data_IF_513454701886
#
_entry.id   IF_513454701886
#
_cell.length_a   1.000
_cell.length_b   1.000
_cell.length_c   1.000
_cell.angle_alpha   90.00
_cell.angle_beta   90.00
_cell.angle_gamma   90.00
#
_symmetry.space_group_name_H-M   'P 1'
#
loop_
_entity.id
_entity.type
_entity.pdbx_description
1 polymer ?
#
# COMPACT_ATOMS: atom_id res chain seq x y z
N UNK A 1 16.90 72.36 5.98
CA UNK A 1 16.41 70.94 5.30
C UNK A 1 16.99 69.95 5.40
N UNK A 2 16.42 68.90 6.06
CA UNK A 2 17.28 67.87 5.86
C UNK A 2 16.07 66.67 5.13
N UNK A 3 16.35 66.24 4.10
CA UNK A 3 15.46 65.41 2.99
C UNK A 3 15.76 63.77 3.92
N UNK A 4 14.54 63.45 4.22
CA UNK A 4 15.47 61.75 4.42
C UNK A 4 14.50 61.31 3.11
N UNK A 5 15.54 60.06 2.63
CA UNK A 5 15.53 59.22 2.05
C UNK A 5 14.79 57.92 2.84
N UNK A 6 13.60 57.29 2.68
CA UNK A 6 12.93 56.25 3.02
C UNK A 6 13.47 54.95 1.76
N UNK A 7 14.22 54.35 2.63
CA UNK A 7 14.28 53.05 1.63
C UNK A 7 13.49 52.04 1.87
N UNK A 8 12.68 51.70 0.89
CA UNK A 8 11.52 50.79 0.95
C UNK A 8 12.34 49.06 0.48
N UNK A 9 12.35 48.66 1.61
CA UNK A 9 12.68 46.84 0.76
C UNK A 9 12.03 45.87 -0.26
N UNK A 10 12.09 45.76 -0.82
CA UNK A 10 11.35 44.65 -1.71
C UNK A 10 11.48 43.26 -1.30
N UNK A 11 10.82 42.77 -0.22
CA UNK A 11 11.09 41.28 0.36
C UNK A 11 10.58 40.88 -0.96
N UNK A 12 11.12 40.01 -2.16
CA UNK A 12 10.53 39.23 -2.62
C UNK A 12 10.57 38.01 -2.25
N UNK A 13 9.47 37.49 -1.74
CA UNK A 13 8.75 36.28 -2.18
C UNK A 13 9.22 34.84 -2.72
N UNK A 14 10.19 34.05 -2.69
CA UNK A 14 10.69 32.91 -3.50
C UNK A 14 9.28 31.97 -3.17
N UNK A 15 8.21 31.49 -4.06
CA UNK A 15 7.00 30.78 -4.24
C UNK A 15 8.01 29.55 -5.12
N UNK A 16 8.69 28.45 -4.00
CA UNK A 16 8.93 27.15 -4.17
C UNK A 16 8.22 26.90 -5.00
N UNK A 17 7.75 26.56 -6.56
CA UNK A 17 6.64 26.00 -7.23
C UNK A 17 7.85 24.33 -7.38
N UNK A 18 7.07 23.44 -6.55
CA UNK A 18 7.67 21.84 -6.16
C UNK A 18 6.88 21.51 -7.94
N UNK A 19 8.00 20.48 -8.98
CA UNK A 19 7.35 20.04 -9.99
C UNK A 19 5.54 19.69 -10.06
N UNK A 20 4.83 20.56 -10.54
CA UNK A 20 3.53 19.79 -10.78
C UNK A 20 3.54 18.89 -12.09
N UNK A 21 3.48 17.90 -11.01
CA UNK A 21 3.19 16.41 -12.60
C UNK A 21 1.89 17.07 -13.37
N UNK A 22 1.41 17.60 -14.71
CA UNK A 22 0.75 17.34 -15.31
C UNK A 22 -0.15 16.22 -15.85
N UNK A 23 -1.09 15.53 -15.05
CA UNK A 23 -1.62 14.60 -15.30
C UNK A 23 -2.02 14.27 -17.03
N UNK A 24 -0.86 13.99 -17.90
CA UNK A 24 -1.45 13.85 -19.48
C UNK A 24 -2.43 12.83 -19.42
N UNK A 25 -4.03 13.21 -19.77
CA UNK A 25 -5.24 12.12 -19.67
C UNK A 25 -4.62 10.91 -20.57
N UNK A 26 -4.58 10.12 -19.93
CA UNK A 26 -4.87 8.35 -20.11
C UNK A 26 -4.58 7.25 -19.33
N UNK A 27 -4.31 7.98 -18.25
CA UNK A 27 -4.01 6.93 -17.00
C UNK A 27 -5.66 7.44 -16.21
N UNK A 28 -6.02 5.87 -16.88
CA UNK A 28 -7.79 5.83 -15.49
C UNK A 28 -7.18 6.22 -13.81
N UNK A 29 -7.82 7.00 -13.43
CA UNK A 29 -7.29 7.15 -11.76
C UNK A 29 -7.80 5.44 -11.60
N UNK A 30 -6.49 5.19 -10.53
CA UNK A 30 -6.23 3.93 -10.32
C UNK A 30 -7.29 3.77 -9.03
N UNK A 31 -7.28 4.39 -8.14
CA UNK A 31 -8.23 4.76 -7.48
C UNK A 31 -10.12 4.85 -7.37
N UNK A 32 -10.37 5.58 -8.73
CA UNK A 32 -11.70 5.23 -9.08
C UNK A 32 -12.28 3.31 -9.77
N UNK A 33 -11.10 3.26 -10.88
CA UNK A 33 -11.38 1.86 -11.13
C UNK A 33 -11.54 1.28 -9.67
N UNK A 34 -10.30 1.16 -8.80
CA UNK A 34 -10.37 0.32 -8.10
C UNK A 34 -11.67 0.48 -6.77
N UNK A 35 -12.47 1.09 -6.68
CA UNK A 35 -14.09 1.42 -6.18
C UNK A 35 -14.66 -0.05 -6.61
N UNK A 36 -14.51 0.56 -8.25
CA UNK A 36 -15.84 -0.80 -8.72
C UNK A 36 -15.21 -2.11 -9.32
N UNK A 37 -13.66 -2.60 -8.69
CA UNK A 37 -13.08 -3.63 -9.53
C UNK A 37 -14.66 -5.06 -8.86
N UNK A 38 -14.42 -5.85 -9.78
CA UNK A 38 -15.15 -7.12 -9.74
C UNK A 38 -14.55 -8.03 -9.04
N UNK A 39 -14.71 -9.06 -8.08
CA UNK A 39 -13.92 -10.19 -7.67
C UNK A 39 -12.75 -11.20 -8.96
N UNK A 40 -11.81 -11.14 -8.09
CA UNK A 40 -10.48 -12.06 -9.10
C UNK A 40 -10.22 -10.55 -10.22
N UNK A 41 -10.47 -9.08 -9.90
CA UNK A 41 -9.59 -8.56 -11.40
C UNK A 41 -9.17 -7.49 -10.01
N UNK A 42 -8.32 -6.67 -10.91
CA UNK A 42 -7.42 -6.19 -10.92
C UNK A 42 -7.06 -4.50 -11.87
N UNK A 43 -6.59 -3.33 -11.55
CA UNK A 43 -6.01 -2.69 -12.31
C UNK A 43 -4.59 -2.65 -12.40
N UNK A 44 -3.45 -2.20 -13.45
CA UNK A 44 -2.24 -1.91 -12.59
C UNK A 44 -2.17 -0.94 -14.10
N UNK A 45 -1.46 0.29 -13.37
CA UNK A 45 -0.73 1.13 -14.00
C UNK A 45 0.55 1.05 -14.48
N UNK A 46 0.41 0.66 -15.94
CA UNK A 46 1.94 0.06 -16.49
C UNK A 46 2.74 1.09 -17.05
N UNK A 47 1.66 2.31 -16.80
CA UNK A 47 2.43 3.56 -17.41
C UNK A 47 2.75 4.49 -16.75
N UNK A 48 3.27 3.98 -15.82
CA UNK A 48 3.68 4.80 -14.31
C UNK A 48 5.18 5.67 -14.64
N UNK A 49 5.35 6.68 -14.36
CA UNK A 49 6.83 7.16 -15.11
C UNK A 49 7.83 6.43 -14.41
N UNK A 50 9.04 6.41 -15.38
CA UNK A 50 9.94 5.84 -14.69
C UNK A 50 10.89 6.29 -13.56
N UNK A 51 10.44 7.66 -12.95
CA UNK A 51 11.32 7.96 -12.25
C UNK A 51 10.11 7.78 -11.10
N UNK A 52 9.14 7.00 -11.06
CA UNK A 52 8.68 6.21 -9.66
C UNK A 52 8.98 4.74 -9.57
N UNK A 53 9.53 4.42 -10.80
CA UNK A 53 9.50 3.12 -10.33
C UNK A 53 10.87 2.53 -9.50
N UNK A 54 11.98 3.63 -9.32
CA UNK A 54 12.86 3.20 -8.23
C UNK A 54 12.06 3.99 -6.73
N UNK A 55 11.07 4.21 -6.77
CA UNK A 55 10.54 4.49 -5.22
C UNK A 55 9.92 3.24 -4.66
N UNK A 56 10.15 3.08 -3.78
CA UNK A 56 10.10 2.00 -2.62
C UNK A 56 8.42 1.78 -2.88
N UNK A 57 7.96 -0.20 -3.10
CA UNK A 57 6.94 -0.06 -2.77
C UNK A 57 6.34 -0.39 -1.53
N UNK A 58 5.31 -0.25 -1.34
CA UNK A 58 3.78 -0.14 -0.08
C UNK A 58 2.79 -0.69 -0.59
N UNK A 59 2.34 -1.78 0.27
CA UNK A 59 1.11 -2.66 -0.30
C UNK A 59 -0.13 -2.34 0.99
N UNK A 60 -1.16 -1.81 1.07
CA UNK A 60 -1.98 -2.04 1.77
C UNK A 60 -3.38 -2.17 1.24
N UNK A 61 -3.65 -3.46 2.44
CA UNK A 61 -5.18 -4.11 2.38
C UNK A 61 -5.99 -3.81 3.56
N UNK A 62 -7.01 -3.15 2.49
CA UNK A 62 -7.89 -3.07 3.30
C UNK A 62 -8.76 -4.05 3.16
N UNK A 63 -9.76 -4.32 4.77
CA UNK A 63 -10.32 -5.71 4.91
C UNK A 63 -11.50 -5.87 4.52
N UNK A 64 -12.32 -4.36 4.96
CA UNK A 64 -13.99 -4.01 4.79
C UNK A 64 -13.99 -3.91 3.52
N UNK A 65 -12.83 -3.17 2.75
CA UNK A 65 -13.42 -3.41 1.08
C UNK A 65 -13.24 -4.45 0.06
N UNK A 66 -12.67 -5.73 1.04
CA UNK A 66 -11.91 -6.30 0.31
C UNK A 66 -10.42 -5.92 -0.58
N UNK A 67 -9.85 -5.31 -0.71
CA UNK A 67 -8.75 -4.42 -1.66
C UNK A 67 -7.41 -4.54 -1.36
N UNK A 68 -6.71 -4.61 -2.29
CA UNK A 68 -5.06 -4.23 -2.28
C UNK A 68 -4.56 -3.23 -3.22
N UNK A 69 -4.14 -2.26 -2.46
CA UNK A 69 -3.79 -0.88 -3.13
C UNK A 69 -1.82 -1.37 -3.21
N UNK A 70 -1.84 -0.97 -4.33
CA UNK A 70 0.19 -0.96 -4.19
C UNK A 70 0.68 0.53 -4.85
N UNK A 71 1.47 0.68 -3.92
CA UNK A 71 1.76 2.72 -4.33
C UNK A 71 3.32 2.20 -4.24
N UNK A 72 3.78 3.37 -4.83
CA UNK A 72 5.52 3.64 -5.31
C UNK A 72 5.65 4.67 -4.59
N UNK A 73 6.53 5.32 -3.87
CA UNK A 73 6.38 6.34 -3.57
C UNK A 73 4.88 6.58 -2.26
N UNK A 74 4.89 7.82 -2.66
CA UNK A 74 3.45 7.66 -2.27
C UNK A 74 2.06 7.98 -3.42
N UNK A 75 2.55 7.59 -4.62
CA UNK A 75 1.72 7.11 -5.60
C UNK A 75 0.62 5.96 -6.06
N UNK A 76 -0.40 5.75 -6.51
CA UNK A 76 -0.97 4.74 -6.27
C UNK A 76 -0.96 3.96 -7.39
N UNK A 77 -0.45 2.77 -8.15
CA UNK A 77 0.40 2.38 -9.04
C UNK A 77 -0.54 1.52 -9.79
N UNK A 78 -1.32 0.48 -8.82
CA UNK A 78 -1.85 -0.51 -9.26
C UNK A 78 -3.50 -1.05 -7.76
N UNK A 79 -4.28 -1.33 -8.10
CA UNK A 79 -5.16 -2.18 -6.82
C UNK A 79 -5.83 -3.35 -7.40
N UNK A 80 -6.27 -4.44 -6.36
CA UNK A 80 -6.67 -5.29 -6.88
C UNK A 80 -7.70 -5.91 -5.91
N UNK A 81 -9.04 -6.63 -6.34
CA UNK A 81 -10.17 -7.70 -5.48
C UNK A 81 -9.22 -8.61 -4.97
N UNK A 82 -9.09 -8.90 -3.40
CA UNK A 82 -8.35 -9.75 -2.47
C UNK A 82 -9.60 -10.71 -1.86
N UNK A 83 -8.93 -11.74 -1.16
CA UNK A 83 -10.02 -12.41 -0.55
C UNK A 83 -9.37 -12.73 1.57
N UNK A 84 -9.21 -11.77 1.76
CA UNK A 84 -8.81 -12.01 3.66
C UNK A 84 -9.49 -13.30 4.25
N UNK A 85 -8.82 -13.15 5.51
CA UNK A 85 -9.43 -14.31 6.46
C UNK A 85 -10.78 -14.32 6.60
N UNK A 86 -11.57 -15.27 6.63
CA UNK A 86 -12.94 -15.36 7.27
C UNK A 86 -13.18 -15.40 8.65
N UNK A 87 -14.43 -15.27 9.25
CA UNK A 87 -14.44 -15.28 10.62
C UNK A 87 -14.12 -16.47 11.24
N UNK A 88 -13.42 -16.03 12.68
CA UNK A 88 -12.35 -16.85 12.98
C UNK A 88 -11.62 -17.66 12.47
N UNK A 89 -11.09 -16.92 11.60
CA UNK A 89 -9.81 -17.00 11.08
C UNK A 89 -9.45 -15.80 9.88
N UNK A 90 -9.27 -14.63 10.50
CA UNK A 90 -9.38 -13.25 10.35
C UNK A 90 -7.88 -12.98 10.04
N UNK A 91 -8.01 -12.08 8.43
CA UNK A 91 -6.31 -11.85 8.61
C UNK A 91 -6.15 -10.66 9.71
N UNK A 92 -4.99 -10.71 10.50
CA UNK A 92 -4.40 -9.47 11.17
C UNK A 92 -4.38 -8.61 10.54
N UNK A 93 -4.65 -7.20 11.54
CA UNK A 93 -4.28 -5.65 11.27
C UNK A 93 -3.17 -5.60 11.99
N UNK A 94 -2.33 -4.90 10.73
CA UNK A 94 -0.83 -4.47 11.37
C UNK A 94 -0.05 -4.00 10.42
N UNK A 95 1.22 -3.30 10.91
CA UNK A 95 2.34 -3.24 9.81
C UNK A 95 3.03 -4.37 9.71
N UNK A 96 3.56 -5.01 8.38
CA UNK A 96 4.02 -6.62 8.24
C UNK A 96 5.78 -5.77 7.08
N UNK A 97 6.80 -6.72 7.29
CA UNK A 97 7.68 -6.20 6.55
C UNK A 97 7.39 -7.67 5.59
N UNK A 98 7.66 -7.98 4.44
CA UNK A 98 7.95 -9.44 3.81
C UNK A 98 9.02 -10.47 3.90
N UNK A 99 8.35 -11.05 4.88
CA UNK A 99 9.80 -12.02 6.02
C UNK A 99 10.19 -12.68 4.96
N UNK A 100 9.55 -13.60 3.94
CA UNK A 100 9.90 -14.65 2.61
C UNK A 100 9.06 -14.89 1.43
N UNK A 101 9.65 -14.45 0.23
CA UNK A 101 9.08 -15.27 -0.76
C UNK A 101 9.32 -16.64 -1.53
N UNK A 102 8.18 -17.16 -2.23
CA UNK A 102 8.62 -18.41 -2.64
C UNK A 102 7.58 -18.36 -3.89
N UNK A 103 7.81 -18.81 -4.98
CA UNK A 103 7.08 -19.00 -6.34
C UNK A 103 5.98 -19.88 -6.17
N UNK A 104 6.62 -20.73 -5.98
CA UNK A 104 5.99 -22.14 -5.76
C UNK A 104 5.73 -23.10 -4.22
N UNK A 105 5.33 -22.15 -3.60
CA UNK A 105 4.85 -22.16 -2.30
C UNK A 105 4.04 -23.18 -1.81
N UNK A 106 3.74 -24.53 -1.33
CA UNK A 106 2.88 -25.14 -0.75
C UNK A 106 2.42 -25.32 1.22
N UNK A 107 1.45 -24.71 1.40
CA UNK A 107 0.91 -24.57 2.91
C UNK A 107 1.09 -25.54 3.46
N UNK A 108 2.04 -25.28 4.55
CA UNK A 108 2.79 -26.81 5.70
C UNK A 108 1.58 -26.89 6.78
N UNK A 109 0.14 -26.03 6.84
CA UNK A 109 -0.59 -26.21 7.88
C UNK A 109 -1.83 -27.10 7.10
N UNK A 110 -1.99 -26.98 5.81
CA UNK A 110 -3.73 -26.68 5.18
C UNK A 110 -3.09 -27.94 4.13
N UNK A 111 -2.84 -29.29 4.38
CA UNK A 111 -3.24 -30.20 3.86
C UNK A 111 -2.13 -29.92 2.06
N UNK A 112 -1.29 -29.08 2.10
CA UNK A 112 -0.24 -28.72 1.23
C UNK A 112 -0.99 -28.10 -0.11
N UNK A 113 -2.32 -27.26 0.47
CA UNK A 113 -2.54 -26.37 -0.58
C UNK A 113 -1.47 -25.40 -1.43
N UNK A 114 -1.75 -25.19 -2.34
CA UNK A 114 -0.84 -24.38 -3.13
C UNK A 114 -1.17 -23.30 -3.16
N UNK A 115 -0.21 -22.44 -2.87
CA UNK A 115 0.09 -20.91 -2.36
C UNK A 115 1.17 -20.25 -3.88
N UNK A 116 1.05 -20.12 -4.81
CA UNK A 116 2.04 -19.61 -5.69
C UNK A 116 1.96 -17.89 -5.54
N UNK A 117 3.49 -17.78 -5.65
CA UNK A 117 4.10 -16.23 -5.37
C UNK A 117 3.60 -15.84 -4.40
N UNK A 118 3.86 -16.96 -3.39
CA UNK A 118 4.02 -16.73 -1.42
C UNK A 118 4.75 -15.50 -1.07
N UNK A 119 3.89 -14.38 -0.65
CA UNK A 119 4.63 -13.65 0.36
C UNK A 119 4.82 -13.32 1.56
N UNK A 120 5.57 -14.37 2.25
CA UNK A 120 5.00 -14.28 4.45
C UNK A 120 5.21 -13.16 4.66
N UNK A 121 4.17 -12.90 5.61
CA UNK A 121 3.87 -11.57 6.65
C UNK A 121 4.54 -11.90 7.90
N UNK A 122 3.80 -13.26 8.18
CA UNK A 122 4.14 -14.10 9.69
C UNK A 122 4.32 -15.00 9.76
N UNK A 123 5.57 -15.40 10.48
CA UNK A 123 6.01 -17.03 10.89
C UNK A 123 4.67 -17.77 11.50
N UNK A 124 3.93 -17.35 11.72
CA UNK A 124 2.60 -18.00 12.16
C UNK A 124 1.53 -18.38 10.97
N UNK A 125 1.86 -18.28 9.81
CA UNK A 125 1.77 -18.37 8.36
C UNK A 125 0.57 -17.52 7.65
N UNK A 126 0.72 -16.10 7.91
CA UNK A 126 -0.03 -15.35 6.89
C UNK A 126 0.71 -14.54 5.89
N UNK A 127 0.11 -14.74 5.02
CA UNK A 127 0.91 -14.01 3.65
C UNK A 127 0.26 -13.98 2.72
N UNK A 128 0.38 -13.02 1.51
CA UNK A 128 0.19 -12.65 0.56
C UNK A 128 0.27 -14.08 -0.48
N UNK A 129 -0.76 -14.85 -1.21
CA UNK A 129 -0.22 -15.38 -2.58
C UNK A 129 -1.70 -15.33 -3.56
N UNK A 130 -1.15 -15.85 -5.03
CA UNK A 130 -2.46 -16.75 -5.74
C UNK A 130 -3.79 -17.77 -4.39
N UNK A 131 -4.64 -16.67 -5.22
CA UNK A 131 -5.50 -18.00 -4.92
C UNK A 131 -7.25 -17.67 -5.56
N UNK A 132 -8.07 -18.56 -5.00
CA UNK A 132 -9.65 -18.40 -5.38
C UNK A 132 -9.86 -16.92 -4.48
N UNK A 133 -10.42 -15.97 -5.27
CA UNK A 133 -10.75 -15.14 -4.81
C UNK A 133 -12.39 -14.34 -5.19
N UNK A 134 -13.08 -14.77 -3.67
CA UNK A 134 -14.87 -14.89 -4.47
C UNK A 134 -15.58 -13.16 -4.18
N UNK A 135 -14.46 -12.41 -3.86
CA UNK A 135 -14.61 -11.27 -3.75
C UNK A 135 -15.13 -10.58 -1.87
N UNK A 136 -14.86 -11.54 -1.30
CA UNK A 136 -15.11 -11.87 0.25
C UNK A 136 -14.07 -12.44 0.79
N UNK A 137 -14.09 -12.24 2.46
CA UNK A 137 -13.24 -12.94 3.29
C UNK A 137 -13.93 -14.75 3.19
N UNK A 138 -12.92 -15.41 2.50
CA UNK A 138 -13.27 -17.05 2.68
C UNK A 138 -11.99 -17.78 2.70
N UNK A 139 -10.82 -16.83 3.18
CA UNK A 139 -9.55 -17.57 3.59
C UNK A 139 -9.25 -18.07 5.07
N UNK A 140 -8.34 -18.98 5.40
CA UNK A 140 -8.07 -19.15 6.74
C UNK A 140 -6.86 -18.25 7.17
N UNK A 141 -7.10 -16.78 7.08
CA UNK A 141 -5.98 -15.47 7.14
C UNK A 141 -5.10 -15.33 6.13
N UNK A 142 -4.43 -15.98 5.22
CA UNK A 142 -3.57 -15.22 4.31
C UNK A 142 -4.56 -13.91 3.27
N UNK A 143 -4.09 -13.27 2.48
CA UNK A 143 -4.75 -12.21 1.34
C UNK A 143 -3.91 -13.33 0.53
N UNK A 144 -5.57 -13.52 -0.34
CA UNK A 144 -5.16 -14.36 -1.67
C UNK A 144 -5.52 -13.37 -2.76
N UNK A 145 -5.11 -13.18 -3.58
CA UNK A 145 -5.20 -12.38 -4.98
C UNK A 145 -5.60 -12.92 -6.15
N UNK A 146 -5.81 -12.12 -7.15
CA UNK A 146 -6.32 -12.71 -8.86
C UNK A 146 -4.31 -12.87 -8.83
N UNK A 147 -4.20 -13.89 -9.56
CA UNK A 147 -3.14 -15.34 -10.01
C UNK A 147 -1.97 -14.37 -10.72
N UNK A 148 -2.41 -13.88 -11.71
CA UNK A 148 -1.71 -12.64 -12.48
C UNK A 148 -1.19 -11.29 -11.61
N UNK A 149 -2.27 -10.74 -11.03
CA UNK A 149 -1.81 -9.46 -9.93
C UNK A 149 -0.04 -10.09 -8.96
N UNK A 150 -0.83 -11.27 -8.25
CA UNK A 150 0.48 -12.04 -7.53
C UNK A 150 1.53 -12.25 -8.16
N UNK A 151 1.75 -12.72 -9.11
CA UNK A 151 2.97 -12.64 -9.88
C UNK A 151 3.59 -11.25 -10.37
N UNK A 152 2.82 -10.24 -10.64
CA UNK A 152 3.45 -8.98 -11.14
C UNK A 152 3.89 -8.26 -9.39
N UNK A 153 3.09 -8.30 -8.71
CA UNK A 153 3.51 -7.79 -6.88
C UNK A 153 4.60 -8.79 -6.42
N UNK A 154 4.77 -9.64 -6.89
CA UNK A 154 5.96 -11.04 -6.34
C UNK A 154 6.91 -10.17 -7.55
N UNK A 155 6.96 -9.92 -8.28
CA UNK A 155 8.21 -9.35 -8.98
C UNK A 155 8.54 -7.67 -8.87
N UNK A 156 7.76 -6.96 -8.19
CA UNK A 156 8.32 -5.46 -7.92
C UNK A 156 8.42 -5.66 -6.16
N UNK A 157 7.92 -6.64 -5.56
CA UNK A 157 8.63 -6.34 -3.88
C UNK A 157 9.80 -7.04 -3.90
N UNK A 158 9.88 -6.93 -2.68
CA UNK A 158 11.94 -7.59 -2.43
C UNK A 158 11.54 -7.65 -0.55
N UNK A 159 12.16 -8.59 0.30
CA UNK A 159 12.51 -8.47 1.27
C UNK A 159 12.22 -7.17 2.36
N UNK A 160 11.17 -7.46 3.17
CA UNK A 160 11.32 -6.14 3.68
C UNK A 160 10.41 -4.86 3.30
N UNK A 161 9.41 -5.31 2.06
CA UNK A 161 8.87 -4.50 1.61
C UNK A 161 7.49 -4.36 2.53
N UNK A 162 7.27 -2.93 3.07
CA UNK A 162 6.15 -2.87 4.11
C UNK A 162 4.94 -3.24 3.14
N UNK A 163 3.93 -3.88 4.21
CA UNK A 163 2.70 -4.57 3.72
C UNK A 163 1.96 -3.64 4.82
N UNK A 164 0.48 -3.34 5.02
CA UNK A 164 -0.23 -2.34 6.05
C UNK A 164 -1.47 -3.36 5.78
N UNK A 165 -2.15 -4.40 7.09
CA UNK A 165 -3.73 -4.75 6.66
C UNK A 165 -4.25 -3.76 7.75
N UNK A 166 -5.24 -3.27 7.17
CA UNK A 166 -6.02 -2.50 7.81
C UNK A 166 -7.65 -2.65 7.86
N UNK A 167 -8.36 -2.21 8.86
CA UNK A 167 -9.67 -1.97 9.37
C UNK A 167 -10.11 -1.38 8.66
N UNK A 168 -9.50 -0.15 8.20
CA UNK A 168 -10.60 0.98 7.64
C UNK A 168 -10.59 1.19 6.48
N UNK A 169 -11.16 2.04 4.89
CA UNK A 169 -11.73 2.13 4.06
C UNK A 169 -10.58 3.33 3.56
N UNK A 170 -9.35 2.85 2.61
CA UNK A 170 -8.26 3.30 1.48
C UNK A 170 -9.33 3.99 0.37
N UNK A 171 -9.48 4.99 0.52
CA UNK A 171 -9.64 6.48 -0.23
C UNK A 171 -7.98 6.84 -0.99
N UNK A 172 -8.74 7.64 -2.87
CA UNK A 172 -7.83 8.50 -3.21
C UNK A 172 -6.56 7.65 -3.67
N UNK A 173 -5.88 8.47 -4.59
CA UNK A 173 -4.60 8.34 -4.97
C UNK A 173 -3.36 8.37 -4.47
N UNK A 174 -3.03 8.64 -3.12
CA UNK A 174 -2.10 8.69 -2.50
C UNK A 174 -2.17 8.19 -1.30
N UNK A 175 -1.16 7.69 -0.93
CA UNK A 175 -0.68 6.97 0.39
C UNK A 175 -0.56 7.49 1.46
N UNK A 176 -1.86 7.28 2.78
CA UNK A 176 -1.71 7.48 3.55
C UNK A 176 -0.60 7.18 4.47
N UNK A 177 0.07 7.68 5.43
CA UNK A 177 1.52 7.83 5.71
C UNK A 177 0.95 7.30 7.28
N UNK A 178 0.05 7.98 7.29
CA UNK A 178 -0.66 7.62 9.00
C UNK A 178 -0.67 6.09 9.33
N UNK A 179 -1.26 5.40 8.15
CA UNK A 179 -1.56 3.51 7.94
C UNK A 179 -0.27 3.02 8.17
N UNK A 180 1.37 3.35 8.13
CA UNK A 180 2.56 2.98 8.46
C UNK A 180 2.84 3.27 9.41
N UNK A 181 2.49 3.86 10.36
CA UNK A 181 2.59 4.10 12.12
C UNK A 181 2.29 2.84 13.04
N UNK A 182 3.30 2.16 13.63
CA UNK A 182 2.77 0.65 14.22
C UNK A 182 2.13 1.42 15.72
N UNK A 183 1.70 0.88 16.64
CA UNK A 183 1.44 1.27 17.50
C UNK A 183 2.07 1.45 18.45
N UNK A 184 3.33 0.98 18.41
CA UNK A 184 4.79 1.05 19.28
C UNK A 184 5.10 2.35 18.96
N UNK A 185 5.46 2.78 17.57
CA UNK A 185 5.59 4.16 16.54
C UNK A 185 4.57 5.25 17.16
N UNK A 186 3.44 5.06 17.35
CA UNK A 186 2.40 6.18 18.23
C UNK A 186 2.78 6.52 19.82
N UNK A 187 2.55 5.26 20.37
CA UNK A 187 3.26 5.33 21.71
C UNK A 187 4.31 6.00 22.08
N UNK A 188 5.56 5.81 21.31
CA UNK A 188 6.84 6.32 21.53
C UNK A 188 6.65 7.80 21.25
N UNK A 189 5.66 8.28 20.00
CA UNK A 189 5.55 10.21 19.86
C UNK A 189 4.64 10.73 20.45
N UNK A 190 3.69 9.87 21.22
CA UNK A 190 3.08 10.26 22.39
C UNK A 190 4.09 10.75 24.02
N UNK A 191 4.78 9.82 23.75
CA UNK A 191 5.68 9.81 25.45
C UNK A 191 6.35 11.12 24.37
N UNK A 192 6.57 11.13 23.66
CA UNK A 192 8.31 12.69 23.34
C UNK A 192 7.43 13.55 23.43
N UNK A 193 6.27 13.56 22.99
CA UNK A 193 5.17 14.78 23.12
C UNK A 193 4.83 14.99 23.99
N UNK A 194 5.17 14.59 25.00
CA UNK A 194 4.77 14.79 26.85
C UNK A 194 5.90 14.82 27.93
N UNK A 195 7.13 14.34 27.30
CA UNK A 195 8.46 15.19 27.55
C UNK A 195 8.91 16.90 27.35
N UNK A 196 8.56 17.01 26.21
CA UNK A 196 8.63 18.43 25.30
C UNK A 196 7.83 19.66 26.29
N UNK A 197 7.10 19.32 26.51
CA UNK A 197 6.13 20.68 27.63
C UNK A 197 6.92 20.62 28.85
#
# INVERSE_FOLDING_TARGET
MKTWIMATALVAAIATTGPAYAANGSAVAVDEAAATLMPNRYIWNDAAPEAISAEPVTVVVSIPQQRAFVYRGDMLVAASSVSTGKDGKETPVGVYPILQKNEDHKSNLYNAAPMPFMQRLTWDGIALHAGRNPGFPDSHGCVRLPASFAKKLFGITQLGTTVVVTDMDVVGNQLDRSLLETEASRANAEQLAMLGQ
#
